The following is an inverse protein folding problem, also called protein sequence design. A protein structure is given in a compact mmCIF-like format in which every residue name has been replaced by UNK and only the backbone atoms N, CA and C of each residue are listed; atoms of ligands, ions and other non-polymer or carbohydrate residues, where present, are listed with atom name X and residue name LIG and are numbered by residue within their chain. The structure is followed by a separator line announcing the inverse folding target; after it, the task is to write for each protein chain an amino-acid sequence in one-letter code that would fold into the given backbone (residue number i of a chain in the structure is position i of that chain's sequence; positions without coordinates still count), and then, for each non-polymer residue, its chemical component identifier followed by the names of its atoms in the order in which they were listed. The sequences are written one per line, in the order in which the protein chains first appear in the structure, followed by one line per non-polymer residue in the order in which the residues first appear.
data_IF_368143954746
#
_entry.id   IF_368143954746
#
_cell.length_a   1.000
_cell.length_b   1.000
_cell.length_c   1.000
_cell.angle_alpha   90.00
_cell.angle_beta   90.00
_cell.angle_gamma   90.00
#
_symmetry.space_group_name_H-M   'P 1'
#
loop_
_entity.id
_entity.type
_entity.pdbx_description
1 polymer ?
#
# COMPACT_ATOMS: atom_id res chain seq x y z
N UNK A 1 27.44 34.17 65.33
CA UNK A 1 27.88 34.35 63.99
C UNK A 1 27.27 32.89 63.27
N UNK A 2 25.75 33.07 62.47
CA UNK A 2 25.30 32.19 61.98
C UNK A 2 25.60 31.94 60.55
N UNK A 3 26.62 30.70 59.99
CA UNK A 3 26.32 30.38 58.75
C UNK A 3 24.99 30.06 58.08
N UNK A 4 24.26 30.87 57.14
CA UNK A 4 23.47 30.77 56.71
C UNK A 4 23.44 29.54 55.64
N UNK A 5 23.49 28.61 55.18
CA UNK A 5 23.94 27.04 54.24
C UNK A 5 22.34 27.53 53.29
N UNK A 6 22.03 28.19 52.42
CA UNK A 6 21.21 28.12 51.42
C UNK A 6 21.09 27.42 50.91
N UNK A 7 20.73 26.19 51.03
CA UNK A 7 20.26 25.03 50.41
C UNK A 7 19.87 25.13 48.72
N UNK A 8 20.79 25.33 48.08
CA UNK A 8 20.72 25.18 46.27
C UNK A 8 19.58 24.04 46.48
N UNK A 9 18.83 23.99 46.26
CA UNK A 9 17.95 22.78 45.45
C UNK A 9 17.81 23.28 44.09
N UNK A 10 18.59 22.35 43.58
CA UNK A 10 19.07 22.15 41.75
C UNK A 10 17.46 21.06 41.70
N UNK A 11 16.35 22.14 40.96
CA UNK A 11 15.63 21.09 40.20
C UNK A 11 15.93 20.73 39.02
N UNK A 12 16.65 19.54 39.03
CA UNK A 12 16.84 18.88 37.24
C UNK A 12 15.56 18.32 36.74
N UNK A 13 15.24 19.08 36.09
CA UNK A 13 14.10 18.74 35.42
C UNK A 13 13.96 18.15 34.11
N UNK A 14 14.17 16.62 34.13
CA UNK A 14 14.22 16.20 33.21
C UNK A 14 13.31 16.24 32.49
N UNK A 15 13.69 16.34 30.76
CA UNK A 15 13.07 16.49 29.84
C UNK A 15 12.64 15.01 29.47
N UNK A 16 10.97 14.67 29.66
CA UNK A 16 10.73 13.31 29.40
C UNK A 16 9.94 13.64 28.04
N UNK A 17 11.22 13.33 26.81
CA UNK A 17 11.26 13.10 25.31
C UNK A 17 10.05 11.82 25.31
N UNK A 18 8.66 11.94 25.64
CA UNK A 18 7.75 11.31 24.72
C UNK A 18 8.23 10.96 23.55
N UNK A 19 8.93 9.92 22.90
CA UNK A 19 9.15 9.48 21.87
C UNK A 19 7.94 8.71 21.91
N UNK A 20 6.85 9.22 21.37
CA UNK A 20 5.87 8.14 20.25
C UNK A 20 6.59 7.78 19.37
N UNK A 21 6.65 6.28 19.35
CA UNK A 21 7.54 5.36 18.43
C UNK A 21 6.08 4.92 17.76
N UNK A 22 5.62 4.89 16.97
CA UNK A 22 4.59 4.47 15.98
C UNK A 22 4.96 3.15 16.09
N UNK A 23 3.99 2.39 16.34
CA UNK A 23 4.11 0.32 16.58
C UNK A 23 4.41 0.32 15.25
N UNK A 24 5.01 -1.15 14.57
CA UNK A 24 5.37 -1.37 13.35
C UNK A 24 4.21 -1.65 12.65
N UNK A 25 3.09 -2.30 13.60
CA UNK A 25 1.99 -2.79 13.33
C UNK A 25 0.97 -1.93 13.50
N UNK A 26 1.18 -0.49 13.17
CA UNK A 26 0.06 0.97 12.34
C UNK A 26 0.02 0.55 11.41
N UNK A 27 0.90 -0.23 10.12
CA UNK A 27 0.87 -0.04 8.80
C UNK A 27 0.79 -1.52 8.57
N UNK A 28 0.72 -1.74 7.41
CA UNK A 28 0.70 -3.12 6.42
C UNK A 28 1.36 -2.23 5.23
N UNK A 29 2.35 -2.95 4.88
CA UNK A 29 3.68 -3.07 3.34
C UNK A 29 2.68 -4.40 2.56
N UNK A 30 2.35 -3.93 1.08
CA UNK A 30 1.64 -4.90 0.38
C UNK A 30 2.59 -4.55 -0.83
N UNK A 31 3.18 -5.59 -0.89
CA UNK A 31 4.58 -5.32 -2.17
C UNK A 31 4.21 -6.77 -2.97
N UNK A 32 4.77 -6.34 -4.16
CA UNK A 32 4.29 -7.37 -5.30
C UNK A 32 4.94 -6.58 -6.68
N UNK A 33 4.61 -7.81 -7.58
CA UNK A 33 5.26 -7.55 -8.79
C UNK A 33 4.22 -7.69 -9.72
N UNK A 34 3.86 -6.82 -10.99
CA UNK A 34 3.21 -7.27 -11.67
C UNK A 34 3.56 -7.55 -13.42
N UNK A 35 3.09 -8.52 -13.82
CA UNK A 35 3.62 -9.02 -14.68
C UNK A 35 3.30 -9.84 -15.67
N UNK A 36 3.67 -10.49 -16.77
CA UNK A 36 3.28 -10.95 -18.22
C UNK A 36 3.62 -11.97 -18.26
N UNK A 37 3.34 -13.19 -19.10
CA UNK A 37 3.56 -14.46 -19.51
C UNK A 37 5.00 -14.25 -20.38
N UNK A 38 5.71 -12.68 -20.81
CA UNK A 38 6.78 -12.46 -21.62
C UNK A 38 6.68 -10.82 -20.73
N UNK A 39 8.09 -10.97 -20.65
CA UNK A 39 8.93 -9.06 -20.61
C UNK A 39 8.29 -8.73 -21.83
N UNK A 40 7.31 -7.16 -21.32
CA UNK A 40 6.71 -6.30 -22.46
C UNK A 40 6.90 -5.18 -21.93
N UNK A 41 7.63 -4.07 -22.89
CA UNK A 41 7.54 -2.52 -22.78
C UNK A 41 6.04 -2.28 -23.43
N UNK A 42 5.69 -1.41 -22.67
CA UNK A 42 4.43 -1.05 -22.41
C UNK A 42 4.56 0.40 -23.59
N UNK A 43 3.24 0.70 -24.92
CA UNK A 43 3.85 1.81 -25.60
C UNK A 43 3.41 2.40 -25.01
N UNK A 44 4.17 3.91 -24.97
CA UNK A 44 4.02 4.99 -24.77
C UNK A 44 2.66 5.98 -24.42
N UNK A 45 2.52 6.66 -23.34
CA UNK A 45 0.95 7.13 -22.92
C UNK A 45 0.39 5.83 -22.79
N UNK A 46 0.97 4.70 -22.73
CA UNK A 46 0.08 3.49 -21.47
C UNK A 46 0.35 3.74 -20.14
N UNK A 47 -0.68 3.38 -19.28
CA UNK A 47 -0.48 3.19 -17.62
C UNK A 47 -0.92 1.98 -17.29
N UNK A 48 0.22 1.66 -16.77
CA UNK A 48 -0.28 0.75 -15.45
C UNK A 48 -0.91 1.35 -14.04
N UNK A 49 -1.68 0.80 -13.84
CA UNK A 49 -2.70 1.24 -12.61
C UNK A 49 -2.72 -0.17 -11.77
N UNK A 50 -2.65 -0.34 -10.64
CA UNK A 50 -3.00 -0.93 -9.74
C UNK A 50 -3.77 -0.88 -8.39
N UNK A 51 -4.58 -0.83 -8.01
CA UNK A 51 -5.46 -0.93 -6.83
C UNK A 51 -5.98 -1.46 -5.75
N UNK A 52 -5.95 -1.15 -4.96
CA UNK A 52 -6.11 -1.95 -3.36
C UNK A 52 -7.53 -1.51 -3.27
N UNK A 53 -8.44 -2.38 -3.06
CA UNK A 53 -10.12 -2.07 -3.16
C UNK A 53 -10.50 -2.51 -1.97
N UNK A 54 -12.03 -2.15 -1.45
CA UNK A 54 -12.36 -3.24 -0.43
C UNK A 54 -13.77 -3.16 -1.15
N UNK A 55 -14.10 -4.42 -1.46
CA UNK A 55 -15.59 -5.28 -2.30
C UNK A 55 -16.23 -5.82 -1.07
N UNK A 56 -16.48 -5.66 -0.13
CA UNK A 56 -16.77 -6.03 0.81
C UNK A 56 -18.81 -5.78 0.59
N UNK A 57 -19.34 -4.96 0.51
CA UNK A 57 -20.45 -4.61 0.25
C UNK A 57 -20.29 -4.47 -1.50
N UNK A 58 -20.75 -5.53 -1.43
CA UNK A 58 -21.48 -5.60 -3.18
C UNK A 58 -22.51 -4.89 -3.78
N UNK A 59 -23.27 -4.15 -2.79
CA UNK A 59 -24.41 -3.73 -3.62
C UNK A 59 -24.24 -1.89 -3.59
N UNK A 60 -22.59 -1.83 -3.24
CA UNK A 60 -22.30 -0.29 -3.16
C UNK A 60 -20.80 -0.26 -4.57
N UNK A 61 -20.36 0.64 -4.90
CA UNK A 61 -19.36 0.77 -5.47
C UNK A 61 -17.93 0.05 -4.56
N UNK A 62 -17.06 -0.37 -5.18
CA UNK A 62 -16.27 -1.07 -4.60
C UNK A 62 -15.27 0.89 -4.01
N UNK A 63 -14.80 0.65 -2.35
CA UNK A 63 -13.78 1.47 -1.82
C UNK A 63 -12.34 1.34 -2.07
N UNK A 64 -11.95 2.48 -2.83
CA UNK A 64 -10.41 2.45 -3.33
C UNK A 64 -9.63 2.90 -2.09
N UNK A 65 -8.65 1.80 -1.20
CA UNK A 65 -7.85 2.29 -0.33
C UNK A 65 -6.84 2.48 -0.77
N UNK A 66 -6.26 2.44 -2.12
CA UNK A 66 -5.47 2.97 -2.05
C UNK A 66 -4.91 2.92 -4.04
N UNK A 67 -4.16 3.36 -4.49
CA UNK A 67 -3.95 3.40 -5.65
C UNK A 67 -2.58 3.78 -6.58
N UNK A 68 -1.84 3.44 -7.74
CA UNK A 68 -0.98 3.48 -8.10
C UNK A 68 -0.95 3.58 -9.81
N UNK A 69 -0.45 4.43 -9.93
CA UNK A 69 -0.46 5.10 -11.78
C UNK A 69 0.43 5.15 -12.17
N UNK A 70 1.26 4.37 -13.37
CA UNK A 70 2.63 4.51 -13.75
C UNK A 70 2.44 4.83 -15.55
N UNK A 71 2.84 5.15 -15.52
CA UNK A 71 3.65 5.66 -17.17
C UNK A 71 4.55 5.12 -17.50
N UNK A 72 5.24 4.86 -18.84
CA UNK A 72 6.24 3.97 -19.86
C UNK A 72 6.60 2.93 -18.55
N UNK A 73 5.71 2.02 -17.71
CA UNK A 73 5.82 1.14 -17.57
C UNK A 73 6.35 -0.17 -18.36
N UNK A 74 7.78 -1.05 -17.71
CA UNK A 74 7.68 -2.33 -18.23
C UNK A 74 7.33 -3.35 -17.59
N UNK A 75 7.13 -4.29 -17.86
CA UNK A 75 6.48 -5.34 -17.04
C UNK A 75 7.50 -6.28 -17.14
N UNK A 76 7.93 -7.16 -16.22
CA UNK A 76 7.52 -6.98 -15.14
C UNK A 76 7.41 -5.54 -14.01
N UNK A 77 6.47 -4.88 -13.39
CA UNK A 77 6.63 -3.78 -12.60
C UNK A 77 6.58 -4.43 -11.19
N UNK A 78 7.75 -3.48 -10.01
CA UNK A 78 7.24 -3.78 -8.72
C UNK A 78 6.33 -2.74 -7.98
N UNK A 79 5.57 -2.53 -7.48
CA UNK A 79 4.89 -1.52 -6.54
C UNK A 79 4.75 -2.20 -5.04
N UNK A 80 4.18 -1.02 -4.14
CA UNK A 80 4.36 -1.16 -3.10
C UNK A 80 3.51 -0.40 -2.64
N UNK A 81 2.48 -0.59 -1.38
CA UNK A 81 1.39 0.12 -0.79
C UNK A 81 1.74 0.27 0.64
N UNK A 82 1.48 0.63 1.54
CA UNK A 82 1.59 1.45 2.99
C UNK A 82 0.05 2.15 3.33
N UNK A 83 -0.26 0.66 3.78
CA UNK A 83 -1.67 1.32 4.35
C UNK A 83 -1.76 0.88 5.94
N UNK A 84 -2.51 2.48 6.50
CA UNK A 84 -3.16 1.81 7.81
C UNK A 84 -3.97 0.84 8.38
N UNK A 85 -3.27 -0.06 9.30
CA UNK A 85 -3.95 -1.22 9.86
C UNK A 85 -5.28 -1.28 9.50
N UNK A 86 -6.00 -0.17 10.63
CA UNK A 86 -7.23 -0.10 10.56
C UNK A 86 -8.36 0.23 9.59
N UNK A 87 -7.36 0.62 8.06
CA UNK A 87 -8.22 0.36 6.86
C UNK A 87 -8.34 -1.17 6.58
N UNK A 88 -7.60 -1.57 6.74
CA UNK A 88 -7.92 -3.16 6.79
C UNK A 88 -8.50 -3.89 7.66
N UNK A 89 -10.10 -3.73 7.78
CA UNK A 89 -10.78 -4.08 8.40
C UNK A 89 -10.80 -6.02 8.78
N UNK A 90 -10.50 -7.01 9.77
CA UNK A 90 -11.17 -8.06 9.75
C UNK A 90 -12.26 -8.37 9.44
N UNK A 91 -12.63 -9.54 8.57
CA UNK A 91 -13.61 -9.71 8.02
C UNK A 91 -14.16 -9.24 6.67
N UNK A 92 -13.42 -8.04 6.33
CA UNK A 92 -13.84 -7.58 5.37
C UNK A 92 -12.87 -8.19 3.84
N UNK A 93 -13.55 -7.72 3.12
CA UNK A 93 -12.72 -8.71 1.46
C UNK A 93 -11.98 -7.23 0.63
N UNK A 94 -10.48 -7.42 0.87
CA UNK A 94 -9.83 -6.46 -0.35
C UNK A 94 -9.32 -6.86 -1.05
N UNK A 95 -8.96 -6.68 -1.84
CA UNK A 95 -8.62 -7.41 -3.16
C UNK A 95 -7.45 -6.42 -4.25
N UNK A 96 -6.77 -6.97 -4.83
CA UNK A 96 -5.88 -6.31 -5.66
C UNK A 96 -6.08 -6.10 -6.50
N UNK A 97 -6.26 -5.28 -7.59
CA UNK A 97 -6.71 -5.54 -9.33
C UNK A 97 -5.59 -3.97 -9.93
N UNK A 98 -4.80 -4.96 -10.99
CA UNK A 98 -4.24 -4.66 -12.43
C UNK A 98 -4.25 -4.54 -13.21
N UNK A 99 -4.32 -3.33 -14.35
CA UNK A 99 -4.90 -3.35 -15.52
C UNK A 99 -3.85 -2.15 -15.99
N UNK A 100 -3.43 -1.83 -17.49
CA UNK A 100 -3.35 -1.41 -18.48
C UNK A 100 -4.05 -0.81 -19.25
N UNK A 101 -3.86 0.45 -19.24
CA UNK A 101 -4.69 1.26 -20.14
C UNK A 101 -4.42 2.30 -21.25
N UNK A 102 -4.37 1.74 -22.81
CA UNK A 102 -3.65 2.88 -23.41
C UNK A 102 -4.98 3.26 -24.55
N UNK A 103 -4.91 5.02 -24.36
CA UNK A 103 -5.99 5.93 -25.23
C UNK A 103 -7.56 5.56 -24.81
N UNK A 104 -7.47 4.94 -23.68
CA UNK A 104 -8.58 5.36 -22.59
C UNK A 104 -8.98 3.69 -22.77
N UNK A 105 -8.25 2.55 -24.02
CA UNK A 105 -8.75 1.55 -23.98
C UNK A 105 -7.87 0.12 -23.21
N UNK A 106 -8.63 -0.50 -22.40
CA UNK A 106 -8.15 -1.90 -21.81
C UNK A 106 -7.12 -2.74 -22.50
N UNK A 107 -6.16 -2.85 -22.03
CA UNK A 107 -5.43 -3.46 -23.13
C UNK A 107 -5.02 -4.95 -21.92
N UNK A 108 -4.45 -4.91 -21.03
CA UNK A 108 -4.63 -6.01 -20.15
C UNK A 108 -4.97 -5.75 -18.80
N UNK A 109 -5.38 -6.66 -17.80
CA UNK A 109 -5.37 -6.88 -16.99
C UNK A 109 -5.60 -7.90 -16.04
N UNK A 110 -5.95 -8.58 -14.57
CA UNK A 110 -5.62 -9.39 -14.30
C UNK A 110 -6.95 -10.18 -13.75
N UNK A 111 -6.95 -11.52 -14.51
CA UNK A 111 -8.58 -11.61 -14.80
C UNK A 111 -8.98 -11.91 -13.02
N UNK A 112 -7.69 -12.64 -11.89
CA UNK A 112 -9.03 -13.03 -10.78
C UNK A 112 -7.95 -11.87 -10.28
N UNK A 113 -9.14 -11.25 -9.51
CA UNK A 113 -8.42 -9.94 -8.81
C UNK A 113 -8.03 -11.35 -7.15
N UNK A 114 -6.71 -10.47 -6.61
CA UNK A 114 -6.11 -10.82 -5.59
C UNK A 114 -6.50 -10.53 -4.04
N UNK A 115 -7.01 -11.48 -3.65
CA UNK A 115 -7.69 -11.07 -2.00
C UNK A 115 -6.54 -11.15 -0.96
N UNK A 116 -6.27 -9.98 -0.68
CA UNK A 116 -5.17 -9.35 0.62
C UNK A 116 -5.00 -10.40 2.12
N UNK A 117 -4.28 -10.74 2.50
CA UNK A 117 -4.52 -10.87 3.54
C UNK A 117 -3.16 -10.23 4.12
N UNK A 118 -3.90 -9.45 5.41
CA UNK A 118 -3.06 -8.09 6.36
C UNK A 118 -1.80 -8.60 7.06
N UNK A 119 -1.97 -9.85 7.48
CA UNK A 119 -0.83 -10.82 8.21
C UNK A 119 -0.10 -11.50 7.43
N UNK A 120 -0.28 -11.50 6.04
CA UNK A 120 1.17 -12.29 5.27
C UNK A 120 1.88 -11.27 5.06
N UNK A 121 3.65 -11.51 4.75
CA UNK A 121 4.49 -10.62 4.37
C UNK A 121 5.07 -11.32 3.10
N UNK A 122 4.56 -11.93 2.40
CA UNK A 122 4.59 -12.55 1.51
C UNK A 122 4.89 -11.91 0.03
N UNK A 123 5.54 -11.66 -0.69
CA UNK A 123 5.15 -10.16 -1.83
C UNK A 123 3.91 -11.11 -3.15
N UNK A 124 3.54 -9.85 -3.53
CA UNK A 124 2.28 -10.76 -4.68
C UNK A 124 3.10 -10.68 -5.57
N UNK A 125 2.58 -11.90 -6.88
CA UNK A 125 2.42 -12.05 -7.80
C UNK A 125 1.17 -11.51 -8.60
N UNK A 126 1.16 -10.35 -9.49
CA UNK A 126 -0.11 -10.22 -9.91
C UNK A 126 -0.05 -10.45 -11.78
N UNK A 127 -0.41 -11.35 -11.93
CA UNK A 127 -0.37 -11.97 -13.91
C UNK A 127 -1.39 -11.05 -14.28
N UNK A 128 -0.98 -10.61 -15.24
CA UNK A 128 -1.65 -9.99 -16.34
C UNK A 128 -1.61 -10.53 -17.30
N UNK A 129 -3.34 -10.47 -17.73
CA UNK A 129 -3.92 -11.43 -19.41
C UNK A 129 -4.13 -9.79 -20.21
N UNK A 130 -3.99 -10.63 -21.79
CA UNK A 130 -4.47 -9.79 -22.74
C UNK A 130 -5.94 -9.54 -22.62
N UNK A 131 -6.85 -8.71 -22.76
CA UNK A 131 -8.41 -8.66 -22.88
C UNK A 131 -8.28 -8.40 -24.18
N UNK A 132 -9.18 -9.79 -24.22
CA UNK A 132 -10.02 -10.39 -25.76
C UNK A 132 -10.87 -8.68 -26.13
N UNK A 133 -10.60 -8.40 -27.42
CA UNK A 133 -12.05 -7.59 -27.93
C UNK A 133 -13.04 -8.27 -28.48
#
# INVERSE_FOLDING_TARGET
MMLSLKKVFIFIVSPFLLMACATPDEYVVIDGIVSYQAPVRLPDAAVLTVKLKDITDRSQPAVILDELNRENATLPARFSFTVPREELVEGHMDIIRAYVKYKDKLMFMNINAIKIDPYSNEPLLIMLEKVSE
#
